data_IF_876109450026
#
_entry.id   IF_876109450026
#
_cell.length_a   1.000
_cell.length_b   1.000
_cell.length_c   1.000
_cell.angle_alpha   90.00
_cell.angle_beta   90.00
_cell.angle_gamma   90.00
#
_symmetry.space_group_name_H-M   'P 1'
#
loop_
_entity.id
_entity.type
_entity.pdbx_description
1 polymer ?
#
# COMPACT_ATOMS: atom_id res chain seq x y z
N UNK A 1 -23.24 -13.18 11.68
CA UNK A 1 -22.15 -12.33 10.46
C UNK A 1 -22.55 -10.80 10.19
N UNK A 2 -21.88 -10.04 10.73
CA UNK A 2 -21.81 -9.11 10.59
C UNK A 2 -22.05 -8.67 9.36
N UNK A 3 -22.82 -7.59 8.52
CA UNK A 3 -22.69 -7.55 7.15
C UNK A 3 -21.76 -6.31 7.41
N UNK A 4 -20.67 -6.44 6.77
CA UNK A 4 -19.60 -5.63 6.34
C UNK A 4 -20.17 -4.90 5.50
N UNK A 5 -20.36 -3.29 6.15
CA UNK A 5 -21.03 -2.32 4.99
C UNK A 5 -19.87 -1.50 3.92
N UNK A 6 -19.93 -2.09 2.79
CA UNK A 6 -18.84 -1.89 1.58
C UNK A 6 -18.90 -0.49 1.38
N UNK A 7 -17.82 0.26 2.13
CA UNK A 7 -18.01 1.60 1.01
C UNK A 7 -17.46 1.63 -0.32
N UNK A 8 -16.81 1.14 -0.54
CA UNK A 8 -15.78 0.66 -2.44
C UNK A 8 -16.04 -0.78 -2.46
N UNK A 9 -16.76 -0.50 -3.84
CA UNK A 9 -17.04 -2.31 -4.52
C UNK A 9 -16.96 -2.04 -6.18
N UNK A 10 -16.02 -2.51 -6.46
CA UNK A 10 -15.49 -2.74 -7.86
C UNK A 10 -15.66 -3.77 -8.66
N UNK A 11 -16.43 -4.11 -9.73
CA UNK A 11 -16.60 -5.27 -9.90
C UNK A 11 -16.53 -5.28 -11.80
N UNK A 12 -15.20 -5.91 -11.96
CA UNK A 12 -15.02 -6.24 -13.29
C UNK A 12 -14.41 -5.01 -14.13
N UNK A 13 -13.81 -4.27 -13.39
CA UNK A 13 -13.10 -3.06 -14.34
C UNK A 13 -12.49 -3.05 -14.88
N UNK A 14 -12.70 -2.43 -16.29
CA UNK A 14 -11.23 -2.49 -17.28
C UNK A 14 -11.37 -0.83 -18.03
N UNK A 15 -10.01 -0.41 -18.20
CA UNK A 15 -9.71 0.65 -19.01
C UNK A 15 -8.64 0.82 -19.88
N UNK A 16 -8.55 1.41 -20.88
CA UNK A 16 -7.62 1.37 -22.13
C UNK A 16 -7.28 2.85 -22.33
N UNK A 17 -6.12 2.98 -22.38
CA UNK A 17 -5.87 4.63 -23.13
C UNK A 17 -4.94 3.75 -24.33
N UNK A 18 -5.96 4.29 -25.56
CA UNK A 18 -5.71 4.01 -27.11
C UNK A 18 -5.38 1.89 -27.08
N UNK A 19 -4.58 1.83 -27.65
CA UNK A 19 -3.90 0.08 -27.43
C UNK A 19 -4.28 -0.23 -26.52
N UNK A 20 -3.34 0.64 -25.09
CA UNK A 20 -2.62 -0.09 -24.00
C UNK A 20 -3.93 -0.35 -22.44
N UNK A 21 -4.11 -1.47 -22.93
CA UNK A 21 -5.38 -1.48 -21.57
C UNK A 21 -4.40 -1.62 -20.11
N UNK A 22 -5.15 -1.00 -19.46
CA UNK A 22 -4.67 -0.56 -18.05
C UNK A 22 -5.11 -1.77 -16.81
N UNK A 23 -6.48 -1.86 -17.37
CA UNK A 23 -7.24 -2.50 -15.86
C UNK A 23 -8.01 -3.57 -17.16
N UNK A 24 -7.91 -5.23 -16.58
CA UNK A 24 -8.25 -6.33 -17.09
C UNK A 24 -9.16 -7.08 -16.80
N UNK A 25 -10.28 -6.06 -15.98
CA UNK A 25 -11.12 -6.88 -15.28
C UNK A 25 -11.41 -6.84 -14.05
N UNK A 26 -10.82 -6.04 -13.33
CA UNK A 26 -10.60 -5.48 -11.60
C UNK A 26 -11.43 -5.73 -10.86
N UNK A 27 -11.27 -6.68 -10.28
CA UNK A 27 -12.31 -6.86 -8.99
C UNK A 27 -11.90 -6.59 -7.44
N UNK A 28 -12.49 -5.87 -6.78
CA UNK A 28 -11.84 -5.85 -4.89
C UNK A 28 -13.28 -5.38 -4.55
N UNK A 29 -13.35 -4.93 -2.70
CA UNK A 29 -14.34 -4.27 -2.08
C UNK A 29 -13.59 -4.12 -0.96
N UNK A 30 -13.81 -2.60 -0.29
CA UNK A 30 -13.13 -2.26 0.38
C UNK A 30 -14.11 -2.11 1.28
N UNK A 31 -13.84 -2.90 3.11
CA UNK A 31 -14.85 -2.33 3.61
C UNK A 31 -15.19 -0.66 4.82
N UNK A 32 -16.24 -0.11 5.10
CA UNK A 32 -15.96 0.84 5.92
C UNK A 32 -14.95 1.10 6.97
N UNK A 33 -14.47 2.05 7.21
CA UNK A 33 -14.00 2.49 8.73
C UNK A 33 -12.32 1.52 8.49
N UNK A 34 -11.99 1.26 7.32
CA UNK A 34 -10.85 0.00 7.18
C UNK A 34 -10.05 0.88 6.19
N UNK A 35 -8.20 0.52 6.51
CA UNK A 35 -7.49 1.04 5.48
C UNK A 35 -7.39 -0.11 4.60
N UNK A 36 -7.42 0.31 3.57
CA UNK A 36 -7.52 -0.38 1.93
C UNK A 36 -6.46 -0.06 1.28
N UNK A 37 -5.17 -0.79 1.20
CA UNK A 37 -4.13 -0.74 0.31
C UNK A 37 -4.33 -1.60 -1.46
N UNK A 38 -3.83 -0.30 -1.99
CA UNK A 38 -3.57 -0.52 -3.37
C UNK A 38 -2.12 -0.64 -3.63
N UNK A 39 -1.59 -2.20 -3.29
CA UNK A 39 -0.22 -2.52 -3.66
C UNK A 39 -0.03 -2.49 -4.94
N UNK A 40 1.13 -2.31 -5.95
CA UNK A 40 2.22 -2.54 -6.76
C UNK A 40 2.77 -1.75 -7.01
N UNK A 41 3.90 -2.26 -8.40
CA UNK A 41 4.98 -1.59 -8.79
C UNK A 41 4.42 -0.10 -9.79
N UNK A 42 5.27 0.63 -9.93
CA UNK A 42 5.43 1.69 -11.11
C UNK A 42 4.72 1.56 -12.10
N UNK A 43 3.74 1.86 -12.65
CA UNK A 43 2.90 1.62 -13.90
C UNK A 43 1.81 0.58 -14.02
N UNK A 44 1.62 0.21 -12.45
CA UNK A 44 0.84 -0.78 -12.46
C UNK A 44 -0.77 -0.55 -12.83
N UNK A 45 -1.01 0.96 -12.55
CA UNK A 45 -2.41 1.66 -12.90
C UNK A 45 -2.79 2.07 -11.55
N UNK A 46 -2.15 1.84 -10.55
CA UNK A 46 -2.41 2.71 -8.99
C UNK A 46 -3.10 3.99 -8.96
N UNK A 47 -2.66 5.03 -10.13
CA UNK A 47 -2.97 6.68 -10.06
C UNK A 47 -4.37 6.51 -11.21
N UNK A 48 -4.20 5.50 -11.79
CA UNK A 48 -5.28 5.59 -12.71
C UNK A 48 -6.58 5.13 -11.79
N UNK A 49 -6.71 3.76 -11.02
CA UNK A 49 -7.60 3.45 -10.05
C UNK A 49 -7.63 4.45 -9.34
N UNK A 50 -6.85 5.78 -8.36
CA UNK A 50 -7.50 6.68 -7.67
C UNK A 50 -8.36 7.33 -8.72
N UNK A 51 -7.98 7.78 -9.90
CA UNK A 51 -8.30 9.04 -10.56
C UNK A 51 -9.95 8.29 -11.10
N UNK A 52 -10.34 7.16 -10.91
CA UNK A 52 -11.05 6.39 -11.36
C UNK A 52 -12.22 6.71 -10.42
N UNK A 53 -12.01 6.05 -9.06
CA UNK A 53 -12.68 5.98 -8.28
C UNK A 53 -12.93 6.88 -7.36
N UNK A 54 -12.11 8.45 -8.03
CA UNK A 54 -12.72 9.95 -7.34
C UNK A 54 -13.16 10.43 -8.50
N UNK A 55 -13.97 9.92 -9.31
CA UNK A 55 -14.32 10.18 -10.36
C UNK A 55 -13.81 11.05 -11.09
N UNK A 56 -12.17 11.18 -11.31
CA UNK A 56 -12.04 11.99 -12.39
C UNK A 56 -11.21 11.63 -13.51
N UNK A 57 -12.01 10.39 -13.63
CA UNK A 57 -11.32 9.30 -15.43
C UNK A 57 -12.90 8.50 -15.24
N UNK A 58 -12.96 8.24 -16.29
CA UNK A 58 -14.22 7.67 -16.36
C UNK A 58 -13.52 5.98 -16.85
N UNK A 59 -14.66 5.21 -16.58
CA UNK A 59 -13.69 3.68 -16.28
C UNK A 59 -14.80 3.66 -18.12
N UNK A 60 -13.94 2.11 -18.98
CA UNK A 60 -14.38 2.00 -20.55
C UNK A 60 -15.54 1.08 -19.68
N UNK A 61 -15.39 0.02 -18.98
CA UNK A 61 -16.60 -0.84 -18.26
C UNK A 61 -16.33 -1.34 -17.10
N UNK A 62 -16.90 -1.77 -16.75
CA UNK A 62 -17.55 -2.13 -14.99
C UNK A 62 -18.34 -1.65 -14.19
N UNK A 63 -18.18 -2.46 -12.89
CA UNK A 63 -19.76 -1.56 -11.54
C UNK A 63 -18.96 -0.65 -10.92
N UNK A 64 -19.02 0.23 -10.50
CA UNK A 64 -18.20 0.85 -9.12
C UNK A 64 -19.04 1.69 -8.75
N UNK A 65 -19.05 1.30 -7.18
CA UNK A 65 -19.96 1.78 -6.10
C UNK A 65 -19.03 2.36 -5.00
N UNK A 66 -19.58 4.11 -4.63
CA UNK A 66 -18.75 4.06 -3.17
C UNK A 66 -20.22 4.60 -2.53
N UNK A 67 -19.65 4.19 -1.23
CA UNK A 67 -20.87 4.61 -0.48
C UNK A 67 -22.50 4.14 -0.98
N UNK A 68 -22.46 2.92 -1.82
CA UNK A 68 -24.11 2.66 -2.16
C UNK A 68 -24.29 3.47 -3.37
N UNK A 69 -23.38 4.48 -3.65
CA UNK A 69 -23.87 5.34 -5.03
C UNK A 69 -22.72 4.71 -6.39
N UNK A 70 -23.24 4.36 -7.22
CA UNK A 70 -22.68 4.31 -8.76
C UNK A 70 -21.89 5.74 -9.31
N UNK A 71 -20.53 5.29 -9.18
CA UNK A 71 -19.96 6.80 -9.56
C UNK A 71 -20.30 7.29 -10.65
N UNK A 72 -20.12 6.68 -11.96
CA UNK A 72 -20.74 7.34 -12.73
C UNK A 72 -22.37 7.64 -13.19
N UNK A 73 -23.40 7.25 -12.45
CA UNK A 73 -24.67 7.68 -12.57
C UNK A 73 -25.14 8.98 -11.29
N UNK A 74 -24.16 8.24 -10.34
CA UNK A 74 -24.35 9.89 -9.40
C UNK A 74 -22.93 10.55 -8.26
N UNK A 75 -22.21 11.14 -10.00
CA UNK A 75 -20.91 11.73 -9.60
C UNK A 75 -20.62 12.91 -8.81
N UNK A 76 -21.79 13.29 -8.28
CA UNK A 76 -22.10 14.56 -7.47
C UNK A 76 -22.09 13.65 -6.08
N UNK A 77 -22.92 13.33 -5.76
CA UNK A 77 -23.10 12.44 -4.48
C UNK A 77 -21.91 11.68 -4.25
N UNK A 78 -21.22 11.19 -4.99
CA UNK A 78 -19.70 10.64 -4.83
C UNK A 78 -18.69 11.67 -3.69
N UNK A 79 -18.67 12.55 -4.91
CA UNK A 79 -17.60 13.67 -4.65
C UNK A 79 -17.86 14.85 -3.25
N UNK A 80 -19.25 14.27 -3.00
CA UNK A 80 -19.42 14.93 -1.54
C UNK A 80 -18.68 14.05 -0.33
N UNK A 81 -18.77 12.88 -0.56
CA UNK A 81 -18.56 11.77 0.34
C UNK A 81 -17.30 11.45 0.68
N UNK A 82 -16.40 11.78 -0.70
CA UNK A 82 -15.01 11.42 -0.73
C UNK A 82 -14.20 12.79 -0.53
N UNK A 83 -12.35 12.92 -0.37
CA UNK A 83 -11.56 13.33 -0.73
C UNK A 83 -10.56 12.78 -1.58
N UNK A 84 -9.22 13.30 -1.93
CA UNK A 84 -8.63 12.83 -2.32
C UNK A 84 -6.85 13.84 -2.04
N UNK A 85 -6.32 13.10 -2.00
CA UNK A 85 -4.58 13.94 -1.21
C UNK A 85 -3.86 12.91 -2.67
N UNK A 86 -3.35 13.66 -3.78
CA UNK A 86 -2.71 13.21 -5.07
C UNK A 86 -1.57 13.41 -4.61
N UNK A 87 -0.47 12.90 -5.47
CA UNK A 87 0.91 13.04 -5.72
C UNK A 87 1.40 15.11 -5.97
N UNK A 88 0.45 15.58 -6.44
CA UNK A 88 1.02 17.08 -6.07
C UNK A 88 0.11 17.91 -5.06
N UNK A 89 0.93 18.63 -4.01
CA UNK A 89 0.39 19.39 -3.03
C UNK A 89 -1.02 19.94 -3.49
N UNK A 90 -2.16 19.93 -3.13
CA UNK A 90 -3.09 21.26 -3.07
C UNK A 90 -2.69 22.48 -2.37
N UNK A 91 -2.24 22.57 -1.28
CA UNK A 91 -1.66 23.78 -0.74
C UNK A 91 -1.23 24.74 -0.94
N UNK A 92 -1.80 26.06 -1.39
CA UNK A 92 -1.01 27.19 -1.68
C UNK A 92 0.37 27.78 -0.56
N UNK A 93 1.32 27.76 -1.22
CA UNK A 93 2.35 27.69 -0.78
C UNK A 93 2.76 29.40 0.10
N UNK A 94 2.50 30.27 -0.76
CA UNK A 94 1.88 31.53 -0.08
C UNK A 94 1.55 32.10 0.88
N UNK A 95 0.35 30.87 1.47
CA UNK A 95 -0.60 30.81 2.57
C UNK A 95 0.44 30.70 3.59
N UNK A 96 -0.36 30.60 4.77
CA UNK A 96 -0.19 30.38 6.00
C UNK A 96 -0.53 28.89 6.27
N UNK A 97 -1.02 27.94 7.11
CA UNK A 97 -1.20 27.03 6.72
C UNK A 97 -2.30 26.79 8.15
N UNK A 98 -3.01 27.70 8.53
CA UNK A 98 -4.06 28.35 9.02
C UNK A 98 -4.72 28.49 7.94
N UNK A 99 -4.22 29.93 7.24
CA UNK A 99 -5.08 30.16 6.04
C UNK A 99 -5.30 29.17 5.00
N UNK A 100 -4.93 28.29 4.33
CA UNK A 100 -5.23 27.19 3.87
C UNK A 100 -6.22 26.51 3.94
N UNK A 101 -6.07 25.62 5.40
CA UNK A 101 -7.40 25.18 6.40
C UNK A 101 -8.91 26.41 6.23
N UNK A 102 -8.46 27.52 6.48
CA UNK A 102 -9.54 28.50 6.58
C UNK A 102 -10.14 28.69 5.47
N UNK A 103 -9.43 28.85 3.88
CA UNK A 103 -9.93 29.13 2.66
C UNK A 103 -10.57 27.61 2.45
N UNK A 104 -10.00 26.66 2.38
CA UNK A 104 -11.05 25.77 2.14
C UNK A 104 -12.47 25.61 2.91
N UNK A 105 -11.97 25.33 4.72
CA UNK A 105 -13.50 25.52 5.04
C UNK A 105 -14.55 26.37 4.78
N UNK A 106 -13.72 27.33 4.16
CA UNK A 106 -15.07 28.19 3.41
C UNK A 106 -14.99 28.15 2.01
N UNK A 107 -14.94 27.57 1.41
CA UNK A 107 -15.01 27.04 0.17
C UNK A 107 -16.05 25.52 0.13
N UNK A 108 -15.79 24.95 1.49
CA UNK A 108 -16.39 23.69 2.00
C UNK A 108 -18.15 24.38 2.81
N UNK A 109 -18.23 25.67 2.77
CA UNK A 109 -19.34 26.12 3.63
C UNK A 109 -19.42 25.63 5.17
N UNK A 110 -18.31 25.49 5.68
CA UNK A 110 -18.28 24.72 6.84
C UNK A 110 -18.65 26.44 7.62
N UNK A 111 -19.69 25.96 9.00
CA UNK A 111 -20.05 27.08 9.91
C UNK A 111 -18.86 27.78 10.37
N UNK A 112 -18.09 27.11 10.78
CA UNK A 112 -17.08 27.96 11.61
C UNK A 112 -15.58 27.35 10.89
N UNK A 113 -15.35 27.76 9.87
CA UNK A 113 -13.98 27.22 9.26
C UNK A 113 -12.50 27.90 10.35
N UNK A 114 -12.36 28.81 10.90
CA UNK A 114 -11.35 28.69 11.88
C UNK A 114 -11.32 28.01 13.31
N UNK A 115 -12.70 27.71 13.59
CA UNK A 115 -12.37 26.26 14.43
C UNK A 115 -12.06 25.17 14.01
N UNK A 116 -12.04 24.89 12.54
CA UNK A 116 -12.24 23.48 11.96
C UNK A 116 -10.40 23.55 11.48
N UNK A 117 -10.38 24.70 11.35
CA UNK A 117 -9.11 25.27 10.97
C UNK A 117 -7.84 24.73 12.36
N UNK A 118 -8.31 24.87 13.29
CA UNK A 118 -7.22 24.76 14.34
C UNK A 118 -7.52 23.24 14.93
N UNK A 119 -8.69 22.92 14.95
CA UNK A 119 -8.63 21.03 15.33
C UNK A 119 -7.61 20.53 14.48
N UNK A 120 -7.95 20.81 13.13
CA UNK A 120 -7.03 20.08 12.26
C UNK A 120 -5.67 20.35 12.54
N UNK A 121 -5.48 21.43 12.27
CA UNK A 121 -3.84 21.88 12.63
C UNK A 121 -3.51 21.44 14.10
N UNK A 122 -3.75 21.10 15.10
CA UNK A 122 -3.80 20.41 16.64
C UNK A 122 -3.75 18.76 16.14
N UNK A 123 -4.65 17.97 15.43
CA UNK A 123 -4.43 16.60 14.93
C UNK A 123 -3.36 16.29 13.93
N UNK A 124 -3.13 17.08 13.48
CA UNK A 124 -1.62 16.91 12.63
C UNK A 124 -0.17 17.45 13.05
N UNK A 125 -0.42 17.65 14.08
CA UNK A 125 1.16 18.58 15.05
C UNK A 125 1.44 19.71 14.14
N UNK A 126 0.20 20.46 13.99
CA UNK A 126 1.47 21.64 12.98
C UNK A 126 0.58 22.81 13.93
N UNK A 127 0.14 22.81 15.22
CA UNK A 127 -0.23 24.00 15.86
C UNK A 127 0.82 25.39 15.87
N UNK A 128 2.10 24.71 16.44
CA UNK A 128 3.28 25.49 16.27
C UNK A 128 3.88 26.27 14.97
N UNK A 129 3.31 25.76 14.18
CA UNK A 129 3.94 26.45 12.52
C UNK A 129 2.52 26.88 12.03
N UNK A 130 1.41 26.95 12.52
CA UNK A 130 0.17 27.30 12.09
C UNK A 130 -0.24 28.69 10.86
N UNK A 131 1.10 29.66 11.60
CA UNK A 131 1.03 31.22 11.35
C UNK A 131 2.37 31.06 10.79
N UNK A 132 3.27 29.84 10.11
CA UNK A 132 4.12 30.11 9.16
C UNK A 132 3.92 29.85 7.56
N UNK A 133 4.29 30.59 7.00
CA UNK A 133 4.13 30.27 5.52
C UNK A 133 4.53 28.95 4.85
N UNK A 134 3.67 28.09 4.24
CA UNK A 134 4.10 27.14 4.17
C UNK A 134 5.27 26.61 2.96
N UNK A 135 5.55 27.11 1.97
CA UNK A 135 6.63 27.40 1.46
C UNK A 135 8.21 27.41 2.71
N UNK A 136 7.96 27.60 3.36
CA UNK A 136 8.97 27.34 4.45
C UNK A 136 8.58 25.81 5.19
N UNK A 137 7.53 24.95 4.88
CA UNK A 137 7.37 23.93 5.99
C UNK A 137 8.30 22.81 5.00
N UNK A 138 8.56 21.68 5.89
CA UNK A 138 9.14 20.83 5.83
C UNK A 138 8.66 19.44 4.60
N UNK A 139 9.10 18.80 3.90
CA UNK A 139 8.03 18.18 3.24
C UNK A 139 7.17 16.96 3.86
N UNK A 140 7.53 16.68 5.20
CA UNK A 140 6.46 15.91 5.91
C UNK A 140 5.56 16.77 6.22
N UNK A 141 5.56 18.57 6.95
CA UNK A 141 4.25 19.09 6.80
C UNK A 141 3.85 19.80 6.16
N UNK A 142 4.15 19.15 5.20
CA UNK A 142 3.51 20.01 3.71
C UNK A 142 2.09 18.63 3.86
N UNK A 143 2.78 17.54 3.49
CA UNK A 143 2.11 16.62 3.26
C UNK A 143 1.19 16.45 4.18
N UNK A 144 1.61 16.40 6.03
CA UNK A 144 0.65 16.40 6.55
C UNK A 144 -0.25 17.52 6.28
N UNK A 145 0.00 18.79 6.32
CA UNK A 145 -1.38 20.11 5.68
C UNK A 145 -2.47 19.35 4.31
N UNK A 146 -1.82 18.96 3.47
CA UNK A 146 -2.23 18.22 2.66
C UNK A 146 -3.61 17.65 2.91
N UNK A 147 -3.33 16.27 3.92
CA UNK A 147 -4.35 15.56 3.99
C UNK A 147 -4.90 16.06 4.92
N UNK A 148 -4.55 16.98 5.97
CA UNK A 148 -5.57 17.94 6.87
C UNK A 148 -6.76 18.96 6.32
N UNK A 149 -5.93 19.90 4.78
CA UNK A 149 -7.01 20.28 3.93
C UNK A 149 -7.64 18.82 3.52
N UNK A 150 -7.52 17.57 2.74
CA UNK A 150 -8.84 17.01 2.85
C UNK A 150 -9.75 16.79 3.73
N UNK A 151 -9.54 17.11 4.62
CA UNK A 151 -10.35 16.27 5.89
C UNK A 151 -11.13 17.28 6.05
N UNK A 152 -10.86 18.45 5.86
CA UNK A 152 -12.35 19.89 6.19
C UNK A 152 -13.30 19.28 5.58
N UNK A 153 -13.51 18.84 4.34
CA UNK A 153 -14.91 18.31 4.49
C UNK A 153 -15.97 17.67 5.02
N UNK A 154 -14.82 16.57 5.67
CA UNK A 154 -15.61 15.25 6.62
C UNK A 154 -15.90 14.29 5.60
N UNK A 155 -14.95 14.23 4.75
CA UNK A 155 -15.48 12.73 3.54
C UNK A 155 -15.30 11.51 4.26
N UNK A 156 -16.50 11.10 4.13
CA UNK A 156 -16.20 9.27 4.63
C UNK A 156 -15.21 8.48 3.60
N UNK A 157 -14.98 8.87 2.83
CA UNK A 157 -13.40 7.84 1.94
C UNK A 157 -12.52 9.02 1.69
N UNK A 158 -11.43 8.58 2.16
CA UNK A 158 -10.26 9.09 1.75
C UNK A 158 -9.11 8.62 0.81
N UNK A 159 -9.05 9.25 -0.17
CA UNK A 159 -8.11 8.64 -1.22
C UNK A 159 -6.57 9.36 -1.07
N UNK A 160 -5.63 8.11 -1.04
CA UNK A 160 -4.39 8.77 -0.73
C UNK A 160 -3.59 8.62 -1.97
N UNK A 161 -2.71 9.06 -2.62
CA UNK A 161 -2.25 8.22 -3.61
C UNK A 161 -0.39 8.42 -3.22
N UNK A 162 0.01 7.38 -3.13
CA UNK A 162 1.37 7.26 -2.71
C UNK A 162 1.52 8.28 -1.32
N UNK A 163 1.01 8.22 -0.07
CA UNK A 163 1.42 9.65 0.83
C UNK A 163 3.01 9.55 1.16
N UNK A 164 3.36 9.05 1.18
CA UNK A 164 4.88 8.50 1.98
C UNK A 164 6.22 8.81 1.38
N UNK A 165 5.71 9.06 -0.47
CA UNK A 165 6.79 9.13 -1.64
C UNK A 165 7.42 10.36 -1.19
N UNK A 166 8.96 10.31 -1.08
CA UNK A 166 9.63 11.09 -0.57
C UNK A 166 10.03 11.51 0.63
N UNK A 167 9.45 11.06 1.58
CA UNK A 167 9.79 11.57 3.01
C UNK A 167 11.00 10.43 4.01
N UNK A 168 11.16 11.56 4.57
CA UNK A 168 12.29 10.98 5.29
C UNK A 168 11.43 9.83 6.34
N UNK A 169 12.52 8.61 6.98
CA UNK A 169 11.83 7.87 7.32
C UNK A 169 11.49 8.25 8.70
N UNK A 170 11.83 9.04 9.66
CA UNK A 170 10.74 9.70 10.55
C UNK A 170 9.70 10.17 9.97
N UNK A 171 9.65 10.94 9.51
CA UNK A 171 8.45 11.47 8.55
C UNK A 171 7.25 10.65 8.06
N UNK A 172 7.60 9.33 7.45
CA UNK A 172 7.14 8.34 7.30
C UNK A 172 6.24 7.74 8.18
N UNK A 173 7.41 7.29 9.46
CA UNK A 173 6.51 7.08 10.57
C UNK A 173 5.37 7.86 11.27
N UNK A 174 5.71 8.85 11.24
CA UNK A 174 4.46 10.19 11.64
C UNK A 174 3.31 9.94 11.22
N UNK A 175 3.54 9.62 9.41
CA UNK A 175 2.43 9.68 8.59
C UNK A 175 1.52 8.23 8.73
N UNK A 176 2.02 7.42 9.12
CA UNK A 176 1.67 6.05 9.42
C UNK A 176 0.72 6.01 10.09
N UNK A 177 1.23 6.90 11.60
CA UNK A 177 0.13 6.67 13.03
C UNK A 177 -0.97 8.10 12.79
N UNK A 178 -0.43 8.85 12.52
CA UNK A 178 -1.72 9.81 11.61
C UNK A 178 -2.93 8.96 10.71
N UNK A 179 -2.29 8.26 10.25
CA UNK A 179 -3.48 7.40 9.03
C UNK A 179 -3.50 6.59 10.00
N UNK A 180 -3.28 6.14 11.01
CA UNK A 180 -3.87 4.82 11.85
C UNK A 180 -5.40 5.72 12.32
N UNK A 181 -4.81 6.91 13.06
CA UNK A 181 -5.83 7.43 13.93
C UNK A 181 -6.85 7.60 12.91
N UNK A 182 -6.69 8.48 11.86
CA UNK A 182 -7.85 8.61 10.75
C UNK A 182 -8.89 7.45 10.84
N UNK A 183 -8.37 6.35 10.72
CA UNK A 183 -9.06 5.18 10.68
C UNK A 183 -9.85 5.15 12.23
N UNK A 184 -9.35 5.33 13.12
CA UNK A 184 -9.92 5.05 14.53
C UNK A 184 -10.95 5.88 14.56
N UNK A 185 -11.14 7.61 14.06
CA UNK A 185 -11.91 8.28 14.04
C UNK A 185 -13.41 7.81 12.45
N UNK A 186 -13.11 6.56 12.22
CA UNK A 186 -14.25 5.92 11.25
C UNK A 186 -13.92 5.96 9.87
N UNK A 187 -12.84 6.51 9.53
CA UNK A 187 -13.11 7.47 8.27
C UNK A 187 -12.15 6.42 7.18
N UNK A 188 -12.59 5.90 6.34
CA UNK A 188 -12.32 4.55 5.31
C UNK A 188 -11.32 5.18 4.45
N UNK A 189 -9.81 4.50 4.26
CA UNK A 189 -9.29 4.84 4.00
C UNK A 189 -8.60 4.03 2.68
N UNK A 190 -8.56 4.34 1.41
CA UNK A 190 -7.98 3.75 0.03
C UNK A 190 -6.65 4.39 0.07
N UNK A 191 -5.41 3.56 -0.05
CA UNK A 191 -4.41 3.98 -0.11
C UNK A 191 -3.58 3.33 -1.30
N UNK A 192 -2.77 4.18 -2.33
CA UNK A 192 -1.93 3.31 -3.05
C UNK A 192 -0.13 3.43 -2.21
N UNK A 193 0.79 2.33 -2.24
CA UNK A 193 1.79 2.56 -2.73
C UNK A 193 2.52 1.48 -3.48
N UNK A 194 4.15 1.57 -3.27
CA UNK A 194 4.69 0.97 -4.12
C UNK A 194 5.60 0.03 -2.72
N UNK A 195 5.35 0.63 -1.54
CA UNK A 195 6.36 0.48 -0.20
C UNK A 195 5.48 -0.36 0.06
N UNK A 196 5.69 -2.08 0.57
CA UNK A 196 5.77 -3.20 0.92
C UNK A 196 5.26 -3.00 2.36
N UNK A 197 6.15 -2.11 3.28
CA UNK A 197 6.37 -2.08 4.41
C UNK A 197 4.80 -1.01 5.02
N UNK A 198 4.83 -0.32 4.09
CA UNK A 198 3.87 0.80 4.49
C UNK A 198 2.50 -0.21 4.32
N UNK A 199 2.12 -1.40 3.70
CA UNK A 199 1.06 -2.09 3.72
C UNK A 199 0.84 -2.72 4.29
N UNK A 200 2.17 -3.16 5.06
CA UNK A 200 2.21 -4.66 6.54
C UNK A 200 1.81 -3.24 7.33
N UNK A 201 2.17 -2.35 7.48
CA UNK A 201 2.04 -1.48 8.72
C UNK A 201 0.57 -0.92 8.59
N UNK A 202 0.06 -1.00 8.00
CA UNK A 202 -1.33 -0.35 7.78
C UNK A 202 -2.29 -0.63 7.27
N UNK A 203 -2.40 -1.31 6.46
CA UNK A 203 -3.23 -2.34 6.39
C UNK A 203 -4.14 -3.19 6.49
N UNK A 204 -5.59 -2.68 6.57
CA UNK A 204 -6.80 -4.26 7.09
C UNK A 204 -6.60 -5.39 6.18
N UNK A 205 -6.60 -4.54 4.65
CA UNK A 205 -6.62 -5.40 3.53
C UNK A 205 -5.49 -4.80 2.34
N UNK A 206 -4.92 -6.05 1.94
CA UNK A 206 -4.21 -5.44 0.67
C UNK A 206 -4.57 -6.31 -0.61
N UNK A 207 -4.90 -5.15 -1.56
CA UNK A 207 -5.07 -5.53 -3.10
C UNK A 207 -3.57 -5.51 -4.11
N UNK A 208 -2.99 -6.40 -4.14
CA UNK A 208 -1.84 -6.76 -5.11
C UNK A 208 -2.35 -6.35 -6.62
N UNK A 209 -1.77 -5.39 -7.11
CA UNK A 209 -2.44 -4.99 -8.65
C UNK A 209 -0.50 -5.16 -9.55
N UNK A 210 -0.72 -6.19 -10.46
CA UNK A 210 0.55 -5.96 -11.44
C UNK A 210 -0.59 -6.31 -13.02
N UNK A 211 0.47 -5.50 -14.07
CA UNK A 211 0.24 -5.39 -15.16
C UNK A 211 -1.28 -5.16 -15.61
N UNK A 212 -2.03 -4.70 -14.51
CA UNK A 212 -3.39 -4.38 -14.61
C UNK A 212 -4.45 -5.31 -14.16
N UNK A 213 -3.69 -6.53 -13.43
CA UNK A 213 -5.03 -7.48 -13.13
C UNK A 213 -4.85 -7.47 -11.25
N UNK A 214 -5.76 -7.76 -10.74
CA UNK A 214 -5.58 -8.55 -9.03
C UNK A 214 -4.72 -9.27 -9.34
N UNK A 215 -3.55 -9.56 -8.57
CA UNK A 215 -2.92 -10.81 -8.51
C UNK A 215 -3.43 -11.36 -6.71
N UNK A 216 -3.75 -10.90 -6.05
CA UNK A 216 -4.40 -11.46 -4.74
C UNK A 216 -4.92 -10.14 -3.73
N UNK A 217 -5.80 -10.82 -2.89
CA UNK A 217 -6.48 -10.07 -2.18
C UNK A 217 -7.02 -10.37 -0.90
N UNK A 218 -5.99 -9.89 0.38
CA UNK A 218 -6.42 -10.63 1.36
C UNK A 218 -5.77 -9.36 2.77
N UNK A 219 -5.94 -10.05 4.49
CA UNK A 219 -5.14 -9.31 5.41
C UNK A 219 -3.43 -9.39 4.77
N UNK A 220 -3.04 -8.34 5.43
CA UNK A 220 -1.07 -8.47 5.56
C UNK A 220 -1.34 -10.37 5.71
N UNK A 221 -1.59 -10.67 7.02
CA UNK A 221 -1.30 -12.03 7.99
C UNK A 221 -1.77 -13.02 6.61
N UNK A 222 -2.97 -12.82 6.01
CA UNK A 222 -3.20 -14.18 4.80
C UNK A 222 -2.54 -14.32 3.46
N UNK A 223 -1.97 -12.78 2.92
CA UNK A 223 -1.29 -12.54 2.45
C UNK A 223 0.49 -13.15 2.15
N UNK A 224 0.97 -13.37 3.57
CA UNK A 224 2.32 -13.45 4.16
C UNK A 224 1.50 -15.52 4.26
N UNK A 225 0.63 -16.20 4.44
CA UNK A 225 0.36 -17.31 4.31
C UNK A 225 0.62 -17.99 3.05
N UNK A 226 0.54 -17.47 2.22
CA UNK A 226 1.05 -17.47 0.30
C UNK A 226 1.99 -18.58 0.83
N UNK A 227 3.23 -18.04 1.35
CA UNK A 227 4.60 -18.77 1.05
C UNK A 227 4.61 -19.61 2.79
N UNK A 228 5.02 -20.96 2.67
CA UNK A 228 5.45 -21.85 3.39
C UNK A 228 5.88 -21.52 4.83
N UNK A 229 5.32 -21.39 6.20
CA UNK A 229 5.54 -20.89 7.15
C UNK A 229 6.97 -21.90 7.59
N UNK A 230 8.00 -20.98 7.21
CA UNK A 230 9.49 -22.17 7.67
C UNK A 230 10.41 -21.17 6.61
N UNK A 231 10.47 -19.75 6.67
CA UNK A 231 11.58 -18.98 5.61
C UNK A 231 12.80 -19.50 6.23
N UNK A 232 14.10 -19.82 5.71
CA UNK A 232 15.46 -20.01 6.42
C UNK A 232 16.14 -19.20 5.30
N UNK A 233 16.54 -18.05 5.78
CA UNK A 233 17.94 -17.40 4.97
C UNK A 233 19.36 -17.85 5.25
N UNK A 234 19.84 -18.45 4.28
CA UNK A 234 21.37 -19.05 4.39
C UNK A 234 22.11 -17.68 3.59
N UNK A 235 23.22 -17.82 4.71
CA UNK A 235 24.66 -16.81 4.08
C UNK A 235 25.49 -17.64 3.51
N UNK A 236 26.71 -17.83 2.19
CA UNK A 236 27.05 -19.09 2.16
C UNK A 236 28.92 -17.94 2.17
N UNK A 237 29.85 -18.20 2.53
CA UNK A 237 31.19 -17.50 2.50
C UNK A 237 31.85 -17.38 0.94
N UNK A 238 31.25 -18.18 0.38
CA UNK A 238 31.58 -17.65 -1.60
C UNK A 238 30.94 -18.22 -2.30
N UNK A 239 30.98 -17.77 -3.78
CA UNK A 239 29.81 -18.21 -4.64
C UNK A 239 29.41 -19.45 -4.95
N UNK A 240 30.78 -20.23 -5.19
CA UNK A 240 30.48 -22.07 -5.33
C UNK A 240 30.01 -22.67 -4.32
N UNK A 241 30.12 -22.12 -3.35
CA UNK A 241 28.94 -22.73 -1.73
C UNK A 241 27.53 -22.09 -1.67
N UNK A 242 27.52 -21.41 -2.61
CA UNK A 242 26.28 -21.00 -2.97
C UNK A 242 25.79 -21.96 -3.76
N UNK A 243 26.31 -21.37 -5.10
CA UNK A 243 25.71 -22.68 -6.07
C UNK A 243 25.30 -23.97 -5.80
N UNK A 244 26.63 -24.57 -5.02
CA UNK A 244 26.17 -25.88 -4.43
C UNK A 244 25.01 -26.10 -3.38
N UNK A 245 24.73 -25.05 -2.58
CA UNK A 245 23.61 -24.79 -1.97
C UNK A 245 22.14 -24.90 -2.76
N UNK A 246 22.00 -24.50 -3.54
CA UNK A 246 21.05 -24.15 -4.47
C UNK A 246 21.17 -25.52 -5.50
N UNK A 247 21.84 -26.01 -5.82
CA UNK A 247 21.58 -27.06 -6.34
C UNK A 247 20.99 -28.73 -5.07
N UNK A 248 21.40 -28.43 -4.17
CA UNK A 248 20.78 -29.26 -2.99
C UNK A 248 19.50 -28.84 -2.57
N UNK A 249 19.19 -27.52 -2.62
CA UNK A 249 17.83 -26.91 -2.48
C UNK A 249 16.96 -27.57 -3.55
N UNK A 250 17.13 -27.58 -4.58
CA UNK A 250 16.66 -27.80 -5.78
C UNK A 250 16.12 -29.57 -5.65
N UNK A 251 17.64 -30.52 -5.21
CA UNK A 251 17.77 -31.79 -5.27
C UNK A 251 16.25 -32.66 -4.51
N UNK A 252 16.18 -31.35 -3.11
CA UNK A 252 15.30 -31.51 -1.75
C UNK A 252 13.98 -31.18 -1.98
N UNK A 253 13.66 -30.69 -3.91
CA UNK A 253 12.10 -29.92 -3.75
C UNK A 253 11.45 -28.73 -3.06
N UNK A 254 12.75 -28.17 -2.11
CA UNK A 254 12.36 -27.09 -1.55
C UNK A 254 12.24 -25.47 -2.58
N UNK A 255 11.01 -25.01 -2.16
CA UNK A 255 10.80 -23.22 -2.91
C UNK A 255 12.15 -22.57 -2.77
N UNK A 256 12.83 -22.28 -3.63
CA UNK A 256 14.15 -21.10 -3.28
C UNK A 256 13.56 -19.78 -3.55
N UNK A 257 13.85 -18.99 -3.09
CA UNK A 257 13.96 -17.27 -3.57
C UNK A 257 15.14 -16.85 -3.47
N UNK A 258 15.99 -16.14 -4.67
CA UNK A 258 17.45 -15.69 -4.71
C UNK A 258 17.01 -14.02 -4.42
N UNK A 259 18.14 -14.08 -3.60
CA UNK A 259 18.24 -12.24 -2.99
C UNK A 259 19.17 -11.96 -3.93
N UNK A 260 18.94 -10.58 -4.58
CA UNK A 260 20.12 -10.04 -5.48
C UNK A 260 21.29 -9.75 -4.85
N UNK A 261 21.65 -9.89 -3.88
CA UNK A 261 22.85 -9.66 -2.62
C UNK A 261 23.53 -10.79 -2.81
N UNK A 262 24.77 -11.07 -2.99
CA UNK A 262 25.33 -11.70 -3.70
C UNK A 262 25.58 -13.12 -1.91
N UNK A 263 25.84 -14.14 -2.22
CA UNK A 263 25.57 -14.81 -1.27
C UNK A 263 24.72 -15.42 -0.15
N UNK A 264 23.18 -14.82 -0.65
CA UNK A 264 22.36 -14.80 0.25
C UNK A 264 20.83 -16.04 -0.26
N UNK A 265 20.38 -17.42 0.31
CA UNK A 265 19.47 -17.60 -0.69
C UNK A 265 18.25 -17.99 0.70
N UNK A 266 17.37 -17.33 0.23
CA UNK A 266 16.19 -17.78 0.93
C UNK A 266 15.24 -19.29 0.80
N UNK A 267 15.01 -19.77 1.23
CA UNK A 267 14.64 -21.57 1.20
C UNK A 267 13.01 -21.45 2.22
N UNK A 268 11.98 -21.94 1.43
CA UNK A 268 11.13 -22.56 2.55
C UNK A 268 11.09 -23.73 2.70
N UNK A 269 10.56 -24.49 3.49
CA UNK A 269 10.69 -25.66 4.36
C UNK A 269 9.26 -26.19 4.95
N UNK A 270 8.69 -27.33 3.51
CA UNK A 270 7.00 -26.97 4.23
C UNK A 270 7.36 -28.15 5.50
N UNK A 271 8.15 -28.52 5.71
CA UNK A 271 7.91 -29.50 6.87
C UNK A 271 9.21 -29.19 8.19
N UNK A 272 9.21 -27.72 8.07
CA UNK A 272 10.37 -26.75 8.92
C UNK A 272 11.07 -27.78 9.73
N UNK A 273 11.59 -27.96 10.86
CA UNK A 273 12.29 -28.39 11.56
C UNK A 273 13.72 -30.08 10.72
N UNK A 274 12.45 -30.69 10.46
CA UNK A 274 13.21 -31.94 9.30
C UNK A 274 13.57 -31.72 8.26
N UNK A 275 13.30 -30.49 7.40
CA UNK A 275 13.61 -30.80 5.95
C UNK A 275 14.88 -29.17 6.60
N UNK A 276 15.28 -28.98 7.23
CA UNK A 276 15.80 -27.79 8.04
C UNK A 276 17.11 -28.69 8.24
N UNK A 277 17.04 -29.81 9.02
CA UNK A 277 18.12 -30.71 8.98
C UNK A 277 18.81 -31.25 8.39
N UNK A 278 17.88 -32.31 7.40
CA UNK A 278 17.94 -32.88 6.09
C UNK A 278 19.18 -31.91 5.12
N UNK A 279 18.54 -30.67 4.99
CA UNK A 279 19.49 -29.60 4.23
C UNK A 279 20.87 -29.41 5.26
N UNK A 280 20.66 -29.13 6.15
CA UNK A 280 22.41 -28.99 6.79
C UNK A 280 23.19 -29.82 6.97
N UNK A 281 22.38 -31.11 6.77
CA UNK A 281 23.21 -32.56 6.87
C UNK A 281 23.77 -32.73 5.72
N UNK A 282 23.01 -32.26 4.55
CA UNK A 282 23.25 -32.82 3.09
C UNK A 282 24.40 -31.08 2.42
N UNK A 283 24.34 -29.97 3.17
CA UNK A 283 25.71 -29.44 3.24
C UNK A 283 27.13 -29.29 3.56
N UNK A 284 26.70 -29.92 4.54
CA UNK A 284 28.06 -30.35 5.14
C UNK A 284 28.57 -31.57 4.34
N UNK A 285 28.06 -32.73 4.36
CA UNK A 285 28.56 -33.63 3.46
C UNK A 285 29.25 -33.54 1.94
N UNK A 286 28.37 -32.38 1.39
CA UNK A 286 28.87 -32.09 0.11
C UNK A 286 29.67 -30.69 0.47
N UNK A 287 30.33 -30.59 1.64
CA UNK A 287 31.21 -29.19 1.64
C UNK A 287 30.45 -27.90 1.52
N UNK A 288 29.88 -27.72 1.43
CA UNK A 288 28.93 -26.08 0.97
C UNK A 288 29.63 -25.13 2.69
N UNK A 289 30.14 -24.50 2.32
CA UNK A 289 31.08 -23.38 3.50
C UNK A 289 29.88 -22.55 3.46
N UNK A 290 29.19 -22.62 4.81
CA UNK A 290 27.57 -21.59 5.25
C UNK A 290 28.46 -20.75 6.78
N UNK A 291 28.04 -19.21 6.22
CA UNK A 291 28.37 -18.21 7.04
C UNK A 291 27.49 -18.30 8.13
N UNK A 292 26.43 -18.02 8.01
CA UNK A 292 25.28 -18.33 8.87
C UNK A 292 24.27 -18.73 8.33
N UNK A 293 22.85 -19.14 9.18
CA UNK A 293 21.43 -19.08 8.84
C UNK A 293 20.71 -18.54 9.59
N UNK A 294 19.67 -18.18 9.23
CA UNK A 294 18.64 -17.10 9.82
C UNK A 294 17.08 -17.65 9.59
N UNK A 295 16.40 -18.08 10.71
CA UNK A 295 14.97 -18.44 10.40
C UNK A 295 14.26 -16.91 10.52
N UNK A 296 13.65 -16.89 8.80
CA UNK A 296 13.00 -15.80 9.17
C UNK A 296 11.16 -15.57 8.96
N UNK A 297 10.15 -14.76 9.20
CA UNK A 297 8.84 -14.89 9.22
C UNK A 297 8.80 -14.00 7.62
N UNK A 298 8.12 -14.90 6.79
CA UNK A 298 8.02 -14.31 5.37
C UNK A 298 7.57 -12.65 5.54
N UNK A 299 8.31 -11.79 4.94
CA UNK A 299 7.09 -10.50 4.80
C UNK A 299 6.75 -10.23 3.24
N UNK A 300 5.96 -9.28 3.34
CA UNK A 300 4.85 -9.25 1.74
C UNK A 300 5.96 -8.89 0.46
N UNK A 301 7.00 -8.52 1.12
CA UNK A 301 8.03 -8.58 -0.07
C UNK A 301 8.18 -9.81 -0.88
N UNK A 302 8.54 -11.05 0.41
CA UNK A 302 8.65 -12.70 -0.20
C UNK A 302 7.75 -12.65 -1.01
N UNK A 303 6.52 -11.97 -0.31
CA UNK A 303 5.28 -12.70 -1.32
C UNK A 303 4.60 -12.65 -2.70
N UNK A 304 5.48 -10.71 -2.67
CA UNK A 304 5.13 -10.17 -3.69
C UNK A 304 6.16 -10.73 -5.30
N UNK A 305 7.44 -10.83 -4.51
CA UNK A 305 8.16 -11.38 -5.72
C UNK A 305 7.93 -12.66 -5.83
N UNK A 306 7.51 -14.01 -4.96
CA UNK A 306 7.39 -15.33 -5.12
C UNK A 306 6.04 -15.27 -6.39
N UNK A 307 4.54 -14.45 -5.88
CA UNK A 307 3.83 -14.48 -6.90
C UNK A 307 3.86 -13.57 -8.59
N UNK A 308 5.29 -12.87 -8.03
CA UNK A 308 5.56 -12.26 -9.89
C UNK A 308 6.43 -13.24 -10.66
N UNK A 309 7.25 -13.89 -10.15
CA UNK A 309 8.20 -15.49 -10.71
C UNK A 309 7.05 -16.38 -11.12
N UNK A 310 6.05 -16.64 -10.02
CA UNK A 310 5.19 -17.97 -10.82
C UNK A 310 4.35 -17.31 -11.73
N UNK A 311 3.77 -16.32 -12.17
CA UNK A 311 3.27 -15.64 -13.50
C UNK A 311 3.89 -15.59 -14.41
N UNK A 312 5.33 -15.34 -14.09
CA UNK A 312 6.51 -15.71 -16.07
C UNK A 312 6.76 -16.89 -15.58
N UNK A 313 6.66 -17.63 -15.00
CA UNK A 313 6.06 -19.50 -15.42
C UNK A 313 4.83 -19.75 -16.09
N UNK A 314 3.98 -19.34 -15.92
CA UNK A 314 2.57 -19.31 -16.33
C UNK A 314 2.57 -18.69 -18.05
N UNK A 315 3.02 -17.83 -18.13
CA UNK A 315 2.80 -17.08 -19.60
C UNK A 315 3.91 -17.53 -20.43
#
# INVERSE_FOLDING_TARGET
MEETHTAISVKGLKKSYGKKEIFKGVKFSVPKGSIHVLLGSNGAGKSTMVRILSTGLLADFGEIQIEGYDIQKNPGKVRELISLTGQFSVVDEMLTGRENLVLMGKLYHILSPTQKAEELLQAFDLSKAADDIVSTYSGGMKRKLDIAVSLVGNPQVLFLDEPTTGLDPQSRRSMWEMIGKLKEKGVTIFLTTQYLEEAEVLADRVTVLNKGRVLTEGTPLQLKEYLPQGAVQFTFEDADSGEKAENIIKECGCRLLKEEKEGKVMVFTDNGMETLTELLHRFYTKGVKMKNFEKLVPTLEDVFLAMIEDQEEEE
#
